data_IF_029371885501
#
_entry.id   IF_029371885501
#
_cell.length_a   1.000
_cell.length_b   1.000
_cell.length_c   1.000
_cell.angle_alpha   90.00
_cell.angle_beta   90.00
_cell.angle_gamma   90.00
#
_symmetry.space_group_name_H-M   'P 1'
#
loop_
_entity.id
_entity.type
_entity.pdbx_description
1 polymer ?
#
# COMPACT_ATOMS: atom_id res chain seq x y z
N UNK A 1 21.13 16.03 -14.66
CA UNK A 1 20.98 15.51 -13.44
C UNK A 1 19.45 15.12 -13.91
N UNK A 2 18.84 14.27 -12.77
CA UNK A 2 17.05 14.05 -12.94
C UNK A 2 17.11 15.80 -11.76
N UNK A 3 15.72 15.89 -12.38
CA UNK A 3 15.49 17.37 -11.87
C UNK A 3 13.90 17.00 -10.77
N UNK A 4 14.74 17.61 -9.94
CA UNK A 4 14.24 17.88 -8.44
C UNK A 4 12.94 18.10 -8.00
N UNK A 5 12.01 17.70 -7.96
CA UNK A 5 10.67 18.96 -7.36
C UNK A 5 10.62 19.22 -5.93
N UNK A 6 10.14 20.19 -5.15
CA UNK A 6 10.23 19.87 -3.74
C UNK A 6 8.63 19.70 -3.69
N UNK A 7 8.19 18.64 -2.72
CA UNK A 7 7.13 18.24 -2.33
C UNK A 7 6.87 18.25 -0.76
N UNK A 8 5.64 18.56 -0.84
CA UNK A 8 5.48 17.47 1.11
C UNK A 8 5.09 15.72 0.28
N UNK A 9 4.94 15.02 1.33
CA UNK A 9 4.94 13.44 0.85
C UNK A 9 3.59 12.95 1.08
N UNK A 10 2.48 13.66 1.26
CA UNK A 10 1.41 13.53 0.96
C UNK A 10 1.21 13.33 -0.95
N UNK A 11 1.86 14.43 -1.36
CA UNK A 11 1.56 15.11 -2.62
C UNK A 11 2.52 14.26 -3.31
N UNK A 12 3.56 14.12 -2.99
CA UNK A 12 5.20 13.10 -3.90
C UNK A 12 3.92 11.72 -3.78
N UNK A 13 3.62 10.57 -2.55
CA UNK A 13 2.41 9.57 -3.08
C UNK A 13 1.72 9.68 -3.89
N UNK A 14 0.90 11.00 -3.86
CA UNK A 14 -0.33 11.13 -5.31
C UNK A 14 0.12 10.86 -6.34
N UNK A 15 1.27 11.76 -6.56
CA UNK A 15 1.68 12.15 -8.51
C UNK A 15 2.86 10.80 -8.65
N UNK A 16 3.42 10.09 -7.97
CA UNK A 16 3.98 8.62 -8.15
C UNK A 16 2.78 7.25 -8.64
N UNK A 17 1.89 7.68 -7.72
CA UNK A 17 0.55 6.70 -7.96
C UNK A 17 0.34 6.99 -9.56
N UNK A 18 -0.14 8.20 -9.64
CA UNK A 18 -0.25 8.45 -10.90
C UNK A 18 0.36 8.24 -12.22
N UNK A 19 1.78 8.55 -11.95
CA UNK A 19 2.71 8.03 -12.92
C UNK A 19 2.79 6.69 -13.06
N UNK A 20 2.69 5.84 -11.84
CA UNK A 20 2.69 4.34 -12.22
C UNK A 20 1.07 4.15 -12.37
N UNK A 21 0.23 4.52 -13.45
CA UNK A 21 -0.50 3.91 -14.36
C UNK A 21 -1.74 4.10 -13.08
N UNK A 22 -1.93 4.79 -12.07
CA UNK A 22 -3.24 4.46 -11.18
C UNK A 22 -4.42 5.29 -12.01
N UNK A 23 -5.51 5.10 -12.31
CA UNK A 23 -6.16 5.97 -12.74
C UNK A 23 -7.99 5.75 -12.09
N UNK A 24 -7.84 4.94 -11.13
CA UNK A 24 -8.74 5.30 -10.19
C UNK A 24 -8.10 5.73 -8.65
N UNK A 25 -8.98 6.07 -8.03
CA UNK A 25 -9.10 6.45 -6.67
C UNK A 25 -10.57 6.79 -5.75
N UNK A 26 -10.73 5.83 -5.29
CA UNK A 26 -11.58 6.21 -3.93
C UNK A 26 -11.35 6.19 -2.97
N UNK A 27 -12.15 7.27 -1.95
CA UNK A 27 -11.31 7.60 -0.73
C UNK A 27 -12.32 8.45 -0.18
N UNK A 28 -12.27 8.41 1.53
CA UNK A 28 -13.03 9.27 2.26
C UNK A 28 -12.15 10.21 3.22
N UNK A 29 -12.22 11.92 3.26
CA UNK A 29 -11.52 12.57 3.98
C UNK A 29 -10.90 11.96 5.60
N UNK A 30 -9.78 12.21 5.80
CA UNK A 30 -9.76 11.91 6.88
C UNK A 30 -8.21 12.52 7.26
N UNK A 31 -8.07 13.12 8.36
CA UNK A 31 -6.40 13.82 8.77
C UNK A 31 -5.36 12.44 9.16
N UNK A 32 -4.56 12.36 8.81
CA UNK A 32 -3.31 13.73 8.28
C UNK A 32 -3.08 13.36 6.36
N UNK A 33 -3.73 12.65 5.69
CA UNK A 33 -3.91 12.05 4.37
C UNK A 33 -4.82 13.35 3.56
N UNK A 34 -4.63 14.34 3.89
CA UNK A 34 -5.81 15.03 3.47
C UNK A 34 -5.18 15.31 1.76
N UNK A 35 -3.99 15.84 2.12
CA UNK A 35 -3.40 16.65 0.87
C UNK A 35 -3.24 15.68 -0.08
N UNK A 36 -2.92 14.09 -0.19
CA UNK A 36 -3.17 13.37 -0.88
C UNK A 36 -4.44 13.44 -1.51
N UNK A 37 -5.34 12.96 -1.22
CA UNK A 37 -6.80 13.13 -1.61
C UNK A 37 -7.09 14.29 -2.75
N UNK A 38 -6.92 15.31 -1.85
CA UNK A 38 -6.95 16.76 -2.53
C UNK A 38 -5.99 17.38 -4.09
N UNK A 39 -4.70 15.84 -3.60
CA UNK A 39 -4.05 15.92 -4.82
C UNK A 39 -4.13 15.47 -6.02
N UNK A 40 -4.87 14.11 -5.73
CA UNK A 40 -5.63 12.74 -6.70
C UNK A 40 -6.83 13.53 -7.33
N UNK A 41 -7.72 14.50 -6.51
CA UNK A 41 -9.04 15.33 -7.15
C UNK A 41 -8.20 16.26 -8.17
N UNK A 42 -7.51 16.97 -7.91
CA UNK A 42 -7.43 17.94 -9.01
C UNK A 42 -6.58 17.19 -10.53
N UNK A 43 -5.37 16.02 -10.40
CA UNK A 43 -4.86 15.44 -11.49
C UNK A 43 -5.98 14.64 -11.68
N UNK A 44 -6.45 13.91 -11.02
CA UNK A 44 -7.04 12.50 -11.83
C UNK A 44 -8.60 12.62 -13.32
N UNK A 45 -8.82 13.60 -13.46
CA UNK A 45 -9.52 14.35 -14.40
C UNK A 45 -8.25 14.32 -15.67
N UNK A 46 -7.55 15.07 -15.55
CA UNK A 46 -5.80 15.64 -16.25
C UNK A 46 -5.19 14.50 -16.78
N UNK A 47 -5.36 13.47 -16.12
CA UNK A 47 -4.73 11.72 -16.48
C UNK A 47 -6.16 10.91 -17.17
N UNK A 48 -7.14 11.45 -17.67
CA UNK A 48 -8.12 10.88 -17.88
C UNK A 48 -8.65 9.50 -16.68
N UNK A 49 -8.35 9.82 -15.54
CA UNK A 49 -8.56 8.59 -14.67
C UNK A 49 -10.09 9.26 -13.66
N UNK A 50 -10.42 8.76 -12.72
CA UNK A 50 -11.85 8.44 -11.90
C UNK A 50 -11.12 9.00 -10.67
N UNK A 51 -11.54 10.19 -9.94
CA UNK A 51 -12.29 10.22 -8.75
C UNK A 51 -12.99 10.28 -7.84
N UNK A 52 -13.14 9.63 -6.66
CA UNK A 52 -14.76 9.36 -5.93
C UNK A 52 -14.67 9.69 -4.60
N UNK A 53 -14.81 11.07 -4.05
CA UNK A 53 -15.01 10.61 -2.84
C UNK A 53 -16.47 9.36 -2.35
N UNK A 54 -16.21 8.81 -1.78
CA UNK A 54 -17.08 7.76 -0.73
C UNK A 54 -18.14 8.50 0.16
N UNK A 55 -18.90 8.28 0.55
CA UNK A 55 -19.69 8.20 2.02
C UNK A 55 -19.54 7.72 3.06
N UNK A 56 -18.16 6.66 2.79
CA UNK A 56 -17.72 5.91 4.09
C UNK A 56 -16.37 5.05 3.61
N UNK A 57 -15.01 4.78 4.31
CA UNK A 57 -14.29 3.97 4.18
C UNK A 57 -14.67 2.51 3.36
N UNK A 58 -15.49 1.90 4.12
CA UNK A 58 -16.58 0.99 3.53
C UNK A 58 -16.96 0.71 2.25
N UNK A 59 -17.41 2.17 1.89
CA UNK A 59 -17.87 2.60 0.40
C UNK A 59 -16.57 2.13 -0.27
N UNK A 60 -15.81 2.97 0.01
CA UNK A 60 -14.39 3.29 -0.93
C UNK A 60 -13.56 2.06 -1.05
N UNK A 61 -13.66 1.17 -0.26
CA UNK A 61 -12.74 -0.11 -0.56
C UNK A 61 -13.34 -1.02 -1.34
N UNK A 62 -15.54 -1.21 -0.97
CA UNK A 62 -15.50 -1.73 -1.90
C UNK A 62 -15.96 -1.62 -3.56
N UNK A 63 -15.56 -0.06 -4.04
CA UNK A 63 -15.47 0.40 -5.27
C UNK A 63 -13.86 0.08 -5.69
N UNK A 64 -12.96 -0.01 -4.58
CA UNK A 64 -11.33 -0.47 -5.03
C UNK A 64 -11.67 -1.68 -5.08
N UNK A 65 -12.30 -2.80 -5.06
CA UNK A 65 -12.65 -4.25 -5.14
C UNK A 65 -13.24 -4.21 -6.03
N UNK A 66 -14.54 -3.39 -7.03
CA UNK A 66 -15.01 -3.41 -8.20
C UNK A 66 -13.63 -2.72 -9.18
N UNK A 67 -13.43 -1.84 -9.00
CA UNK A 67 -12.37 -1.33 -10.05
C UNK A 67 -11.01 -1.97 -10.27
N UNK A 68 -10.63 -2.93 -8.95
CA UNK A 68 -9.72 -4.12 -9.44
C UNK A 68 -10.32 -5.34 -9.89
N UNK A 69 -11.14 -5.73 -9.81
CA UNK A 69 -11.62 -6.59 -10.53
C UNK A 69 -11.72 -7.02 -12.01
N UNK A 70 -12.22 -5.18 -12.34
CA UNK A 70 -12.02 -4.78 -13.57
C UNK A 70 -10.93 -4.81 -14.15
N UNK A 71 -9.56 -4.89 -13.24
CA UNK A 71 -8.45 -4.97 -14.41
C UNK A 71 -7.48 -3.62 -14.07
N UNK A 72 -9.05 -2.59 -13.62
CA UNK A 72 -7.90 -1.65 -13.20
C UNK A 72 -6.73 -0.93 -12.65
N UNK A 73 -5.96 -0.38 -12.64
CA UNK A 73 -5.02 0.02 -11.44
C UNK A 73 -5.56 0.79 -10.34
N UNK A 74 -5.70 0.73 -9.15
CA UNK A 74 -6.44 1.76 -8.26
C UNK A 74 -6.06 1.77 -7.08
N UNK A 75 -6.41 2.74 -6.43
CA UNK A 75 -5.78 3.04 -4.85
C UNK A 75 -6.82 3.42 -4.16
N UNK A 76 -6.29 2.99 -2.75
CA UNK A 76 -6.92 4.43 -1.95
C UNK A 76 -6.42 4.68 -0.75
N UNK A 77 -6.62 5.78 0.10
CA UNK A 77 -6.06 6.13 1.13
C UNK A 77 -6.92 6.34 2.29
N UNK A 78 -6.20 6.20 3.44
CA UNK A 78 -6.85 6.71 4.97
C UNK A 78 -5.73 6.95 5.80
N UNK A 79 -6.46 6.92 6.99
CA UNK A 79 -5.47 6.81 8.29
C UNK A 79 -6.22 5.65 9.53
N UNK A 80 -5.29 5.42 10.08
CA UNK A 80 -5.42 4.68 11.14
C UNK A 80 -6.70 4.03 11.57
N UNK A 81 -7.53 4.62 12.14
CA UNK A 81 -9.01 3.95 12.43
C UNK A 81 -10.05 3.66 11.09
N UNK A 82 -9.91 5.04 10.13
CA UNK A 82 -10.58 4.06 8.36
C UNK A 82 -9.86 3.00 7.85
N UNK A 83 -8.68 3.01 8.00
CA UNK A 83 -7.62 1.59 7.47
C UNK A 83 -8.65 0.23 8.07
N UNK A 84 -8.96 0.53 10.08
CA UNK A 84 -9.87 -0.84 10.72
C UNK A 84 -11.10 -0.68 9.76
N UNK A 85 -11.89 0.06 9.04
CA UNK A 85 -13.36 0.25 8.28
C UNK A 85 -12.81 -0.10 7.01
N UNK A 86 -11.93 -0.46 6.37
CA UNK A 86 -11.30 -1.42 5.69
C UNK A 86 -10.93 -2.65 5.54
N UNK A 87 -11.02 -2.85 6.64
CA UNK A 87 -9.88 -4.81 6.55
C UNK A 87 -10.60 -5.47 6.37
N UNK A 88 -11.88 -5.72 6.26
CA UNK A 88 -12.72 -6.67 5.65
C UNK A 88 -12.74 -6.65 4.24
N UNK A 89 -12.68 -5.71 3.33
CA UNK A 89 -12.49 -5.32 2.06
C UNK A 89 -11.23 -5.61 1.70
N UNK A 90 -10.67 -5.55 2.39
CA UNK A 90 -8.55 -5.48 2.38
C UNK A 90 -8.73 -6.99 2.09
N UNK A 91 -9.53 -8.18 3.09
CA UNK A 91 -9.32 -9.23 2.98
C UNK A 91 -10.18 -10.23 2.02
N UNK A 92 -11.35 -8.85 1.40
CA UNK A 92 -11.68 -10.01 0.15
C UNK A 92 -10.83 -9.55 -0.83
N UNK A 93 -10.53 -8.49 -1.27
CA UNK A 93 -9.73 -8.44 -2.45
C UNK A 93 -8.42 -9.78 -2.24
N UNK A 94 -7.71 -9.69 -1.38
CA UNK A 94 -7.05 -11.25 -0.91
C UNK A 94 -7.33 -12.61 -1.24
N UNK A 95 -8.66 -12.67 -0.57
CA UNK A 95 -9.52 -13.70 -1.09
C UNK A 95 -10.18 -14.08 -2.48
N UNK A 96 -9.85 -12.65 -3.40
CA UNK A 96 -10.34 -12.88 -5.00
C UNK A 96 -8.65 -12.49 -5.44
N UNK A 97 -8.13 -12.78 -5.31
CA UNK A 97 -6.41 -12.41 -5.50
C UNK A 97 -6.40 -10.74 -6.25
N UNK A 98 -6.79 -10.18 -6.04
CA UNK A 98 -7.18 -8.72 -6.49
C UNK A 98 -5.94 -7.53 -6.30
N UNK A 99 -5.27 -6.99 -7.30
CA UNK A 99 -4.70 -6.08 -6.81
C UNK A 99 -4.84 -4.92 -6.37
N UNK A 100 -4.22 -3.92 -5.92
CA UNK A 100 -4.69 -3.01 -5.38
C UNK A 100 -3.86 -1.78 -4.24
N UNK A 101 -3.92 -0.97 -4.17
CA UNK A 101 -2.48 -0.28 -3.16
C UNK A 101 -3.40 0.49 -2.52
N UNK A 102 -3.05 0.53 -1.01
CA UNK A 102 -3.85 1.00 0.14
C UNK A 102 -2.76 1.80 0.59
N UNK A 103 -2.86 2.80 0.83
CA UNK A 103 -1.95 4.12 1.90
C UNK A 103 -2.93 4.21 3.34
N UNK A 104 -2.23 3.92 4.05
CA UNK A 104 -1.83 4.56 5.50
C UNK A 104 -1.00 5.35 5.73
N UNK A 105 -1.34 6.52 6.19
CA UNK A 105 -0.89 7.62 6.62
C UNK A 105 -1.48 7.73 8.22
N UNK A 106 -0.40 7.38 9.00
CA UNK A 106 -0.58 6.70 10.22
C UNK A 106 -0.83 8.19 11.21
N UNK A 107 -1.92 7.92 12.09
CA UNK A 107 -1.90 8.96 13.65
C UNK A 107 -2.18 8.21 14.74
N UNK A 108 -2.37 8.85 16.02
CA UNK A 108 -2.34 8.08 17.07
C UNK A 108 -3.20 7.64 17.48
N UNK A 109 -3.53 6.49 18.12
CA UNK A 109 -4.39 5.90 18.53
C UNK A 109 -4.28 5.28 19.79
N UNK A 110 -4.75 4.16 20.55
CA UNK A 110 -6.39 3.31 19.85
C UNK A 110 -7.88 4.27 19.95
N UNK A 111 -9.00 3.78 19.58
CA UNK A 111 -9.62 4.48 19.08
C UNK A 111 -9.72 5.81 17.80
N UNK A 112 -10.41 6.50 18.34
CA UNK A 112 -10.41 7.72 17.01
C UNK A 112 -9.08 8.35 17.15
N UNK A 113 -8.34 8.18 18.68
CA UNK A 113 -7.24 8.56 18.77
C UNK A 113 -6.72 9.87 18.50
N UNK A 114 -5.72 10.56 18.15
CA UNK A 114 -5.50 11.71 18.00
C UNK A 114 -5.36 12.15 16.36
N UNK A 115 -4.92 13.49 16.09
CA UNK A 115 -4.20 13.51 14.74
C UNK A 115 -3.28 13.78 14.87
N UNK A 116 -2.34 13.86 15.68
CA UNK A 116 -0.99 13.78 15.92
C UNK A 116 0.23 12.29 15.27
N UNK A 117 1.24 12.64 14.35
CA UNK A 117 1.91 11.84 13.90
C UNK A 117 2.27 10.63 14.72
N UNK A 118 2.21 9.40 14.29
CA UNK A 118 2.28 7.73 15.07
C UNK A 118 2.38 6.70 14.24
N UNK A 119 3.18 6.20 14.88
CA UNK A 119 3.77 4.71 13.91
C UNK A 119 3.10 3.31 14.50
N UNK A 120 1.94 3.43 15.14
CA UNK A 120 1.36 2.30 16.33
C UNK A 120 0.38 1.49 15.36
N UNK A 121 0.02 1.45 14.31
CA UNK A 121 -0.34 0.83 13.26
C UNK A 121 0.53 -0.85 12.87
N UNK A 122 1.47 -0.93 13.39
CA UNK A 122 2.42 -1.80 12.61
C UNK A 122 1.66 -3.24 12.86
N UNK A 123 0.99 -3.52 14.24
CA UNK A 123 -0.28 -4.87 13.88
C UNK A 123 -0.99 -5.02 13.07
N UNK A 124 -1.68 -3.91 13.39
CA UNK A 124 -2.91 -3.65 11.93
C UNK A 124 -2.45 -4.28 10.63
N UNK A 125 -1.44 -3.62 10.14
CA UNK A 125 -0.99 -3.75 9.11
C UNK A 125 -0.19 -4.73 8.73
N UNK A 126 0.45 -5.52 9.73
CA UNK A 126 0.65 -6.92 9.17
C UNK A 126 0.36 -8.34 10.18
N UNK A 127 -0.80 -7.85 10.44
CA UNK A 127 -1.17 -9.39 11.43
C UNK A 127 -2.74 -9.02 12.06
N UNK A 128 -2.95 -8.07 11.88
CA UNK A 128 -5.05 -7.85 12.30
C UNK A 128 -5.59 -7.30 11.07
N UNK A 129 -5.41 -7.47 10.33
CA UNK A 129 -6.04 -6.28 8.78
C UNK A 129 -7.65 -7.79 8.52
N UNK A 130 -8.91 -7.63 8.72
CA UNK A 130 -9.34 -8.60 8.37
C UNK A 130 -9.68 -10.13 8.91
N UNK A 131 -9.76 -10.95 8.28
CA UNK A 131 -9.96 -12.19 8.59
C UNK A 131 -9.34 -13.16 7.49
N UNK A 132 -9.05 -14.82 7.96
CA UNK A 132 -8.47 -15.94 7.27
C UNK A 132 -7.15 -15.74 6.83
N UNK A 133 -6.38 -14.89 8.00
CA UNK A 133 -5.19 -15.42 7.93
C UNK A 133 -4.11 -14.83 6.71
N UNK A 134 -4.60 -13.68 5.68
CA UNK A 134 -4.39 -13.34 4.50
C UNK A 134 -2.73 -12.43 5.02
N UNK A 135 -1.82 -11.96 4.20
CA UNK A 135 -1.15 -11.08 4.36
C UNK A 135 -1.19 -10.36 3.24
N UNK A 136 -0.86 -8.45 3.65
CA UNK A 136 -0.37 -7.60 2.42
C UNK A 136 0.73 -7.50 2.40
N UNK A 137 1.49 -7.15 1.67
CA UNK A 137 3.03 -6.80 1.18
C UNK A 137 2.63 -5.08 2.03
N UNK A 138 3.50 -5.17 2.60
CA UNK A 138 3.13 -3.34 3.65
C UNK A 138 5.14 -3.01 3.39
N UNK A 139 5.13 -1.82 2.98
CA UNK A 139 6.36 -0.97 2.58
C UNK A 139 6.26 -0.05 3.63
N UNK A 140 7.10 0.38 4.55
CA UNK A 140 7.29 1.32 5.06
C UNK A 140 8.22 2.58 5.06
N UNK A 141 8.64 3.44 4.10
CA UNK A 141 8.73 4.27 3.57
C UNK A 141 9.57 5.33 4.88
N UNK A 142 10.71 6.03 4.91
CA UNK A 142 11.35 6.56 6.17
C UNK A 142 11.87 8.40 5.00
N UNK A 143 11.70 8.52 4.02
CA UNK A 143 11.73 9.67 3.20
C UNK A 143 11.15 9.99 2.45
N UNK A 144 10.57 11.50 1.89
CA UNK A 144 9.77 11.72 1.05
C UNK A 144 9.75 10.79 -0.51
N UNK A 145 11.06 10.08 -0.72
CA UNK A 145 11.72 9.76 -1.97
C UNK A 145 11.29 8.29 -1.71
N UNK A 146 11.51 7.86 -0.92
CA UNK A 146 10.74 6.65 -0.57
C UNK A 146 9.36 6.33 -0.45
N UNK A 147 8.73 7.35 -0.37
CA UNK A 147 7.69 7.52 -0.58
C UNK A 147 7.18 7.23 -2.11
N UNK A 148 7.52 7.99 -2.63
CA UNK A 148 7.30 8.12 -3.85
C UNK A 148 7.92 7.01 -4.53
N UNK A 149 8.86 6.35 -4.57
CA UNK A 149 9.63 4.99 -5.41
C UNK A 149 8.96 3.66 -4.67
N UNK A 150 8.29 3.57 -3.27
CA UNK A 150 7.99 2.55 -3.16
C UNK A 150 6.18 2.60 -3.59
N UNK A 151 5.36 3.71 -3.52
CA UNK A 151 4.11 4.08 -4.07
C UNK A 151 4.33 3.42 -5.62
N UNK A 152 4.83 3.56 -6.36
CA UNK A 152 5.61 3.67 -7.66
C UNK A 152 5.66 1.92 -8.39
N UNK A 153 6.65 1.35 -7.22
CA UNK A 153 6.85 0.08 -7.49
C UNK A 153 5.23 -0.80 -7.12
N UNK A 154 4.58 -0.27 -5.73
CA UNK A 154 3.72 -0.74 -5.19
C UNK A 154 2.45 -1.49 -6.19
N UNK A 155 1.92 -0.69 -7.31
CA UNK A 155 1.28 -1.21 -8.75
C UNK A 155 2.00 -2.35 -9.14
N UNK A 156 3.32 -2.68 -9.41
CA UNK A 156 3.84 -3.91 -10.27
C UNK A 156 3.81 -4.75 -9.40
N UNK A 157 4.00 -4.83 -8.20
CA UNK A 157 3.87 -5.94 -6.33
C UNK A 157 2.67 -6.33 -6.78
N UNK A 158 1.90 -5.36 -6.73
CA UNK A 158 0.46 -5.52 -6.57
C UNK A 158 0.15 -6.43 -7.91
N UNK A 159 0.21 -6.15 -9.01
CA UNK A 159 0.13 -6.72 -10.04
C UNK A 159 0.66 -8.16 -10.49
N UNK A 160 1.63 -8.19 -9.96
CA UNK A 160 2.43 -8.94 -10.49
C UNK A 160 2.04 -10.59 -9.36
N UNK A 161 1.89 -10.37 -8.10
CA UNK A 161 1.65 -11.17 -6.94
C UNK A 161 -0.37 -11.33 -7.03
N UNK A 162 -0.84 -10.11 -7.55
CA UNK A 162 -2.34 -10.41 -7.43
C UNK A 162 -2.64 -10.04 -5.88
N UNK A 163 -2.11 -9.00 -5.39
CA UNK A 163 -2.59 -9.07 -3.76
C UNK A 163 -2.77 -7.78 -3.15
N UNK A 164 -3.58 -7.32 -2.96
CA UNK A 164 -3.22 -5.88 -1.86
C UNK A 164 -1.68 -5.53 -1.39
N UNK A 165 -1.72 -4.21 -1.49
CA UNK A 165 0.19 -3.81 -1.13
C UNK A 165 -0.38 -2.67 -0.22
N UNK A 166 0.12 -2.53 0.77
CA UNK A 166 -0.06 -1.36 1.71
C UNK A 166 1.56 -0.99 1.99
N UNK A 167 1.15 0.91 1.68
CA UNK A 167 2.33 1.86 1.76
C UNK A 167 1.59 2.25 3.64
N UNK A 168 2.77 2.08 4.29
CA UNK A 168 2.42 2.50 5.68
C UNK A 168 3.63 3.24 5.86
N UNK A 169 2.51 4.50 5.31
CA UNK A 169 3.42 6.11 5.91
C UNK A 169 3.10 6.59 7.02
N UNK A 170 3.32 7.55 7.19
CA UNK A 170 2.62 8.08 8.84
C UNK A 170 2.60 10.02 8.68
N UNK A 171 2.13 10.67 9.49
CA UNK A 171 1.90 12.10 9.65
C UNK A 171 2.80 13.35 9.26
N UNK A 172 4.10 12.89 9.83
CA UNK A 172 4.95 13.55 9.94
C UNK A 172 5.60 13.47 8.26
N UNK A 173 5.89 12.28 7.52
CA UNK A 173 5.89 12.10 6.73
C UNK A 173 5.40 12.63 5.73
N UNK A 174 3.93 12.79 5.21
CA UNK A 174 3.06 13.31 4.94
C UNK A 174 3.02 14.90 4.72
N UNK A 175 3.34 15.58 5.98
CA UNK A 175 3.48 16.84 6.12
C UNK A 175 5.07 17.25 5.73
N UNK A 176 5.97 16.47 5.60
CA UNK A 176 7.41 16.58 5.75
C UNK A 176 7.89 17.42 3.62
N UNK A 177 8.27 18.59 3.47
CA UNK A 177 8.68 18.87 2.53
C UNK A 177 10.23 18.50 1.91
N UNK A 178 10.42 17.71 1.31
CA UNK A 178 11.45 17.79 0.46
C UNK A 178 11.80 17.48 -1.01
N UNK A 179 13.10 17.11 -1.36
CA UNK A 179 13.63 17.67 -2.98
C UNK A 179 13.27 16.37 -3.42
N UNK A 180 12.45 15.98 -4.01
CA UNK A 180 12.07 14.68 -4.94
C UNK A 180 12.35 14.69 -5.93
N UNK A 181 12.77 13.58 -6.36
CA UNK A 181 13.27 12.95 -8.35
C UNK A 181 11.81 12.14 -8.47
N UNK A 182 10.89 12.59 -9.16
CA UNK A 182 9.55 11.67 -9.54
C UNK A 182 9.89 10.67 -10.66
N UNK A 183 9.60 9.20 -10.64
CA UNK A 183 9.66 8.62 -11.16
C UNK A 183 9.36 8.48 -12.59
N UNK A 184 9.54 8.09 -14.03
CA UNK A 184 9.21 8.51 -15.08
C UNK A 184 7.46 7.79 -15.12
N UNK A 185 6.44 8.40 -16.15
CA UNK A 185 5.27 7.86 -16.16
C UNK A 185 5.59 6.36 -16.83
N UNK A 186 4.49 5.50 -16.31
CA UNK A 186 4.40 4.15 -17.48
C UNK A 186 3.79 4.45 -18.75
N UNK A 187 4.33 3.91 -19.37
CA UNK A 187 4.08 4.12 -21.07
C UNK A 187 3.02 3.12 -21.37
N UNK A 188 2.39 1.79 -20.52
CA UNK A 188 1.86 0.86 -21.19
C UNK A 188 1.67 0.00 -19.66
N UNK A 189 0.11 -0.57 -19.41
CA UNK A 189 0.03 -1.42 -18.18
C UNK A 189 -0.04 -2.89 -18.72
N UNK A 190 0.58 -3.75 -17.88
CA UNK A 190 0.16 -5.44 -18.34
C UNK A 190 -1.27 -5.80 -18.80
N UNK A 191 -1.06 -6.98 -19.78
CA UNK A 191 -2.60 -7.41 -19.75
C UNK A 191 -2.79 -8.03 -18.30
N UNK A 192 -4.52 -7.90 -17.90
CA UNK A 192 -5.40 -8.70 -16.97
C UNK A 192 -6.17 -9.54 -17.61
N UNK A 193 -5.61 -10.91 -18.04
CA UNK A 193 -6.61 -11.38 -18.63
C UNK A 193 -7.92 -12.14 -17.65
N UNK A 194 -6.98 -12.34 -16.65
CA UNK A 194 -8.38 -12.52 -15.53
C UNK A 194 -9.40 -11.66 -15.48
N UNK A 195 -9.16 -10.34 -16.13
CA UNK A 195 -10.01 -9.30 -15.19
C UNK A 195 -11.55 -9.25 -15.93
N UNK A 196 -12.47 -9.13 -14.76
CA UNK A 196 -13.78 -9.30 -15.12
C UNK A 196 -14.81 -7.90 -16.02
N UNK A 197 -13.68 -7.63 -17.23
CA UNK A 197 -14.27 -6.93 -17.98
C UNK A 197 -15.20 -7.34 -19.22
N UNK A 198 -15.84 -6.66 -19.79
CA UNK A 198 -16.14 -7.31 -21.50
C UNK A 198 -15.39 -8.07 -22.08
N UNK A 199 -15.98 -9.42 -21.77
CA UNK A 199 -14.89 -10.45 -23.31
C UNK A 199 -15.60 -10.20 -24.90
N UNK A 200 -16.56 -9.75 -25.31
CA UNK A 200 -17.09 -9.22 -26.74
C UNK A 200 -16.84 -10.53 -27.50
N UNK A 201 -17.62 -11.57 -26.68
CA UNK A 201 -17.76 -13.08 -27.26
C UNK A 201 -16.87 -13.11 -27.72
N UNK A 202 -14.95 -12.83 -27.47
CA UNK A 202 -13.80 -13.45 -27.89
C UNK A 202 -13.36 -14.20 -26.68
N UNK A 203 -13.76 -14.95 -25.91
CA UNK A 203 -13.26 -15.51 -24.41
C UNK A 203 -14.40 -15.79 -23.56
N UNK A 204 -14.46 -16.67 -23.11
CA UNK A 204 -14.87 -17.30 -21.76
C UNK A 204 -15.56 -15.60 -20.95
N UNK A 205 -16.70 -15.98 -19.70
CA UNK A 205 -16.52 -14.80 -18.83
C UNK A 205 -15.29 -15.54 -17.73
N UNK A 206 -15.05 -14.30 -17.53
CA UNK A 206 -14.30 -14.14 -16.13
C UNK A 206 -15.05 -14.05 -14.76
N UNK A 207 -15.12 -15.12 -13.64
CA UNK A 207 -15.34 -14.61 -12.51
C UNK A 207 -14.57 -14.41 -11.80
N UNK A 208 -14.95 -13.16 -11.01
CA UNK A 208 -13.87 -12.53 -9.31
C UNK A 208 -14.60 -12.72 -8.36
N UNK A 209 -14.34 -13.19 -7.75
CA UNK A 209 -15.37 -13.63 -6.05
C UNK A 209 -14.18 -14.26 -5.37
N UNK A 210 -14.53 -13.87 -3.42
CA UNK A 210 -13.74 -14.56 -2.92
C UNK A 210 -14.48 -15.38 -2.10
N UNK A 211 -15.76 -15.96 -2.60
CA UNK A 211 -16.70 -17.35 -1.85
C UNK A 211 -16.06 -18.36 -2.78
N UNK A 212 -15.96 -19.33 -2.14
CA UNK A 212 -15.50 -20.68 -2.12
C UNK A 212 -16.80 -21.41 -1.09
N UNK A 213 -17.08 -22.49 -1.78
CA UNK A 213 -18.25 -22.97 -1.40
C UNK A 213 -17.99 -24.36 -1.04
N UNK A 214 -16.99 -25.34 -1.24
CA UNK A 214 -16.40 -26.73 -0.74
C UNK A 214 -15.39 -26.19 0.00
N UNK A 215 -14.75 -27.20 0.87
CA UNK A 215 -13.62 -26.78 1.62
C UNK A 215 -12.46 -27.09 1.29
N UNK A 216 -12.51 -28.27 0.17
CA UNK A 216 -11.19 -28.51 -0.65
C UNK A 216 -10.82 -27.32 -1.64
N UNK A 217 -11.97 -26.59 -2.33
CA UNK A 217 -11.44 -25.11 -2.92
C UNK A 217 -11.06 -24.32 -2.37
N UNK A 218 -11.39 -24.22 -0.93
CA UNK A 218 -11.06 -22.84 -0.46
C UNK A 218 -9.60 -23.20 0.22
N UNK A 219 -9.52 -24.92 0.60
CA UNK A 219 -7.78 -25.43 1.27
C UNK A 219 -7.01 -25.06 -0.09
N UNK A 220 -7.30 -25.79 -1.04
CA UNK A 220 -6.43 -25.09 -2.89
C UNK A 220 -6.09 -24.00 -2.80
N UNK A 221 -6.65 -23.22 -2.97
CA UNK A 221 -6.49 -21.88 -2.56
C UNK A 221 -5.73 -20.92 -2.11
N UNK A 222 -6.10 -21.54 -0.35
CA UNK A 222 -5.46 -20.74 0.78
C UNK A 222 -3.74 -21.52 0.65
N UNK A 223 -3.38 -23.15 0.50
CA UNK A 223 -1.90 -23.54 -0.48
C UNK A 223 -1.18 -22.53 -1.49
N UNK A 224 -1.95 -22.32 -2.90
CA UNK A 224 -1.33 -21.58 -3.64
C UNK A 224 -1.24 -19.95 -3.31
N UNK A 225 -1.45 -19.55 -2.32
CA UNK A 225 -1.79 -18.30 -1.58
C UNK A 225 -0.57 -18.20 -0.74
N UNK A 226 -0.32 -19.19 0.20
CA UNK A 226 0.50 -19.43 0.76
C UNK A 226 2.21 -19.90 0.48
N UNK A 227 2.19 -20.17 -0.91
CA UNK A 227 3.50 -20.53 -1.95
C UNK A 227 3.62 -19.00 -2.43
N UNK A 228 2.45 -18.64 -3.05
CA UNK A 228 3.09 -17.25 -2.95
C UNK A 228 3.33 -16.28 -2.20
N UNK A 229 3.10 -16.16 -0.94
CA UNK A 229 3.67 -15.02 -0.21
C UNK A 229 5.21 -15.82 0.10
N UNK A 230 5.96 -16.81 0.44
CA UNK A 230 6.48 -17.16 0.61
C UNK A 230 7.21 -16.68 -0.72
N UNK A 231 7.25 -16.53 -1.49
CA UNK A 231 7.69 -15.85 -2.99
C UNK A 231 7.95 -14.57 -3.11
N UNK A 232 6.88 -13.79 -2.49
CA UNK A 232 7.24 -12.31 -2.16
C UNK A 232 8.03 -11.96 -0.98
N UNK A 233 7.91 -13.04 0.00
CA UNK A 233 8.89 -12.68 1.36
C UNK A 233 10.47 -12.89 0.66
N UNK A 234 10.59 -13.75 0.27
CA UNK A 234 12.13 -14.00 -0.62
C UNK A 234 12.34 -12.83 -1.51
N UNK A 235 11.83 -12.22 -2.43
CA UNK A 235 11.89 -11.26 -3.52
C UNK A 235 11.82 -10.17 -3.52
N UNK A 236 10.58 -9.98 -2.51
CA UNK A 236 10.31 -8.39 -2.59
C UNK A 236 10.78 -8.01 -1.49
N UNK A 237 11.78 -8.47 -0.51
CA UNK A 237 12.31 -7.75 0.96
C UNK A 237 13.42 -6.23 0.78
N UNK A 238 12.76 -5.19 1.91
CA UNK A 238 13.51 -3.71 1.38
C UNK A 238 13.83 -3.81 3.00
N UNK A 239 14.94 -4.54 3.50
CA UNK A 239 15.09 -4.30 5.10
C UNK A 239 17.00 -4.11 4.68
N UNK A 240 17.24 -3.59 5.49
CA UNK A 240 19.11 -2.69 5.88
C UNK A 240 19.34 -3.56 7.23
N UNK A 241 20.25 -4.65 6.78
CA UNK A 241 20.69 -5.19 8.18
C UNK A 241 22.06 -4.35 8.46
N UNK A 242 21.77 -3.84 9.41
CA UNK A 242 23.25 -2.70 10.15
C UNK A 242 23.94 -3.34 11.50
N UNK A 243 25.13 -3.99 11.41
CA UNK A 243 25.55 -4.72 12.43
C UNK A 243 25.22 -6.05 13.03
N UNK A 244 25.08 -6.85 12.28
CA UNK A 244 24.18 -7.45 12.81
C UNK A 244 24.75 -8.91 12.47
N UNK A 245 26.22 -9.27 12.02
CA UNK A 245 27.04 -10.46 12.04
C UNK A 245 27.73 -11.53 13.29
N UNK A 246 27.55 -10.43 14.23
CA UNK A 246 28.35 -10.41 15.13
C UNK A 246 27.24 -10.32 16.57
N UNK A 247 25.76 -9.81 16.33
CA UNK A 247 24.94 -9.39 17.45
C UNK A 247 24.35 -10.22 18.37
N UNK A 248 24.46 -10.52 19.52
CA UNK A 248 23.58 -11.07 20.57
C UNK A 248 22.13 -10.97 20.57
N UNK A 249 22.26 -9.51 19.99
CA UNK A 249 20.93 -8.69 20.04
C UNK A 249 20.25 -8.07 18.98
N UNK A 250 19.84 -8.68 18.34
CA UNK A 250 19.08 -7.54 17.10
C UNK A 250 17.91 -6.83 17.33
N UNK A 251 17.80 -5.64 17.06
CA UNK A 251 16.14 -4.88 16.85
C UNK A 251 15.76 -4.48 15.69
N UNK A 252 14.93 -4.66 14.99
CA UNK A 252 14.03 -4.76 14.18
C UNK A 252 13.56 -3.39 14.59
N UNK A 253 13.01 -2.21 13.35
CA UNK A 253 12.52 -1.44 13.66
C UNK A 253 11.90 -1.31 11.55
N UNK A 254 10.33 -1.22 11.93
CA UNK A 254 9.54 -0.76 10.58
C UNK A 254 9.85 1.09 11.20
N UNK A 255 10.55 1.49 9.76
CA UNK A 255 10.76 3.41 9.60
C UNK A 255 12.34 3.82 10.36
N UNK A 256 12.62 4.44 9.64
CA UNK A 256 13.45 5.92 9.38
C UNK A 256 13.95 6.67 9.56
N UNK A 257 13.21 7.48 10.09
CA UNK A 257 13.78 8.39 11.01
C UNK A 257 14.58 8.16 12.12
N UNK A 258 14.55 6.32 12.09
CA UNK A 258 15.04 5.95 13.40
C UNK A 258 16.07 4.97 13.19
N UNK A 259 16.59 4.91 11.51
CA UNK A 259 18.00 4.35 11.62
C UNK A 259 18.83 4.68 12.08
N UNK A 260 19.14 6.50 11.63
CA UNK A 260 20.25 7.46 12.12
C UNK A 260 20.34 7.31 13.36
N UNK A 261 18.83 7.14 14.49
CA UNK A 261 19.27 7.25 15.58
C UNK A 261 19.23 5.63 16.57
N UNK A 262 18.77 4.56 15.86
CA UNK A 262 19.42 3.46 16.01
C UNK A 262 20.78 2.99 15.62
N UNK A 263 21.37 3.46 14.46
CA UNK A 263 22.30 3.20 14.20
C UNK A 263 23.54 4.03 15.25
N UNK A 264 23.20 5.41 15.39
CA UNK A 264 24.09 6.03 16.58
C UNK A 264 23.70 4.92 18.04
N UNK A 265 22.72 4.54 18.21
CA UNK A 265 22.82 3.81 19.42
C UNK A 265 23.40 2.56 19.75
N UNK A 266 23.29 1.78 18.33
CA UNK A 266 24.07 0.52 18.33
C UNK A 266 25.22 0.59 18.17
N UNK A 267 26.27 1.51 17.92
CA UNK A 267 27.69 2.56 17.30
C UNK A 267 27.81 2.56 18.88
N UNK A 268 27.45 3.48 19.66
CA UNK A 268 27.40 3.91 21.26
C UNK A 268 27.16 2.82 22.05
N UNK A 269 26.82 1.99 21.78
CA UNK A 269 26.44 0.93 22.83
C UNK A 269 28.00 -0.06 22.81
N UNK A 270 28.07 -0.66 21.79
CA UNK A 270 29.68 -1.07 21.24
C UNK A 270 30.83 -0.51 21.67
N UNK A 271 30.77 0.77 21.21
CA UNK A 271 31.88 1.89 21.84
C UNK A 271 31.57 1.88 23.86
N UNK A 272 31.07 0.81 25.04
CA UNK A 272 30.53 1.22 25.92
C UNK A 272 30.96 -0.47 26.24
N UNK A 273 31.33 -1.39 25.41
CA UNK A 273 30.98 -2.43 25.94
C UNK A 273 29.88 -3.55 26.07
#
# INVERSE_FOLDING_TARGET
MAEKVLMKGNEALAESALRAGCRFFFGYPITPQTELAAYMSKRMEKVGGTFLQAESEIAAINMVYGAAAAGARVMTSSSSPGISLKGEGISYMAGADLPGVIINVQRGGPGLGGIQPSQADYWQATRALGHGDFRVVVYAPSTVQEMADYVYNAFDVADKYRTPVMILADGMLGQMMEPVVMPEPVDSLPEKPWAACGHKHQRPHNVVNSLYLTAEALENLNVERYERYAAIERDEQRAEAFMTDDADIVAGRVRARAPRVARSAVVAAREKG
#
